data_IF_664629091622
#
_entry.id   IF_664629091622
#
_cell.length_a   1.000
_cell.length_b   1.000
_cell.length_c   1.000
_cell.angle_alpha   90.00
_cell.angle_beta   90.00
_cell.angle_gamma   90.00
#
_symmetry.space_group_name_H-M   'P 1'
#
loop_
_entity.id
_entity.type
_entity.pdbx_description
1 polymer ?
#
# COMPACT_ATOMS: atom_id res chain seq x y z
N UNK A 1 6.85 9.29 1.39
CA UNK A 1 5.97 8.41 1.48
C UNK A 1 4.96 8.06 2.32
N UNK A 2 3.60 8.02 1.85
CA UNK A 2 2.39 7.79 2.87
C UNK A 2 1.01 7.18 1.95
N UNK A 3 0.51 6.58 2.57
CA UNK A 3 -0.80 5.53 2.26
C UNK A 3 -1.98 6.91 2.20
N UNK A 4 -2.57 7.27 0.89
CA UNK A 4 -3.28 8.07 1.24
C UNK A 4 -4.86 7.39 1.14
N UNK A 5 -4.97 5.77 0.86
CA UNK A 5 -5.98 5.45 0.65
C UNK A 5 -6.40 3.63 1.27
N UNK A 6 -6.59 3.24 2.41
CA UNK A 6 -6.34 1.51 2.63
C UNK A 6 -7.72 0.72 2.38
N UNK A 7 -7.94 0.17 1.65
CA UNK A 7 -8.52 -1.15 2.00
C UNK A 7 -8.30 -2.47 1.92
N UNK A 8 -9.30 -3.63 1.95
CA UNK A 8 -9.61 -4.72 2.59
C UNK A 8 -8.12 -5.47 1.11
N UNK A 9 -8.39 -5.18 0.15
CA UNK A 9 -7.66 -5.88 -1.32
C UNK A 9 -6.42 -4.82 -1.13
N UNK A 10 -6.07 -3.87 -0.92
CA UNK A 10 -4.81 -2.75 -1.37
C UNK A 10 -4.82 -1.23 -0.68
N UNK A 11 -3.75 -0.82 -1.38
CA UNK A 11 -3.81 0.71 -1.03
C UNK A 11 -3.54 1.44 -1.72
N UNK A 12 -3.67 2.60 -2.02
CA UNK A 12 -2.68 3.85 -2.76
C UNK A 12 -1.67 4.14 -1.33
N UNK A 13 -0.49 4.73 -2.27
CA UNK A 13 0.65 5.03 -2.21
C UNK A 13 0.66 6.69 -2.33
N UNK A 14 0.72 7.52 -1.98
CA UNK A 14 1.76 8.68 -2.11
C UNK A 14 3.47 9.31 -2.06
N UNK A 15 3.86 9.25 -3.35
CA UNK A 15 5.49 9.45 -2.99
C UNK A 15 5.49 10.98 -3.21
N UNK A 16 6.89 11.35 -2.70
CA UNK A 16 7.37 12.56 -2.74
C UNK A 16 8.15 12.30 -3.60
N UNK A 17 7.94 13.91 -4.57
CA UNK A 17 8.55 13.98 -6.32
C UNK A 17 10.39 13.69 -6.00
N UNK A 18 10.35 12.22 -7.03
CA UNK A 18 11.60 11.63 -7.24
C UNK A 18 12.17 10.30 -6.56
N UNK A 19 11.05 9.78 -6.13
CA UNK A 19 11.36 8.64 -5.66
C UNK A 19 10.88 7.26 -6.88
N UNK A 20 12.02 6.71 -6.70
CA UNK A 20 12.17 5.72 -8.14
C UNK A 20 10.83 4.43 -7.80
N UNK A 21 9.85 4.74 -8.16
CA UNK A 21 8.48 3.67 -8.11
C UNK A 21 8.89 2.72 -8.87
N UNK A 22 8.58 1.61 -8.49
CA UNK A 22 9.05 0.06 -8.70
C UNK A 22 7.79 -0.52 -8.97
N UNK A 23 7.21 -0.71 -10.04
CA UNK A 23 6.40 -2.02 -10.36
C UNK A 23 6.84 -3.34 -10.00
N UNK A 24 5.83 -4.57 -9.41
CA UNK A 24 5.86 -5.37 -9.43
C UNK A 24 6.01 -5.88 -7.49
N UNK A 25 6.27 -7.55 -7.73
CA UNK A 25 6.15 -7.78 -6.56
C UNK A 25 6.73 -7.23 -5.39
N UNK A 26 5.98 -6.72 -3.92
CA UNK A 26 6.40 -6.07 -2.79
C UNK A 26 6.10 -6.89 -1.68
N UNK A 27 6.80 -6.28 -0.79
CA UNK A 27 6.34 -6.08 0.70
C UNK A 27 6.18 -5.76 1.48
N UNK A 28 5.28 -5.12 1.93
CA UNK A 28 5.11 -3.04 2.92
C UNK A 28 4.65 -3.60 4.21
N UNK A 29 5.16 -2.80 4.89
CA UNK A 29 4.39 -2.81 6.33
C UNK A 29 3.08 -1.61 6.31
N UNK A 30 2.72 -2.48 7.31
CA UNK A 30 1.24 -1.24 7.71
C UNK A 30 1.55 -0.11 9.00
N UNK A 31 2.14 0.18 9.16
CA UNK A 31 2.38 0.86 10.86
C UNK A 31 3.45 0.06 11.57
N UNK A 32 2.88 -0.85 12.51
CA UNK A 32 3.68 -1.95 13.02
C UNK A 32 3.51 -3.33 12.33
N UNK A 33 2.44 -3.62 11.54
CA UNK A 33 1.84 -4.94 11.10
C UNK A 33 2.34 -4.68 9.82
N UNK A 34 2.60 -6.41 9.55
CA UNK A 34 3.16 -6.86 8.66
C UNK A 34 4.41 -8.33 8.36
N UNK A 35 4.88 -8.24 7.34
CA UNK A 35 4.64 -8.01 6.04
C UNK A 35 3.65 -8.36 5.59
N UNK A 36 2.81 -7.42 4.13
CA UNK A 36 2.06 -8.09 3.37
C UNK A 36 2.69 -7.93 2.26
N UNK A 37 2.20 -9.10 1.92
CA UNK A 37 2.71 -9.66 0.04
C UNK A 37 1.89 -8.45 -1.04
N UNK A 38 2.48 -7.61 -1.91
CA UNK A 38 1.84 -6.93 -2.63
C UNK A 38 1.81 -7.24 -3.92
N UNK A 39 1.25 -6.40 -5.34
CA UNK A 39 1.77 -6.20 -6.77
C UNK A 39 1.86 -4.43 -6.28
N UNK A 40 2.54 -3.61 -6.39
CA UNK A 40 2.57 -2.44 -7.24
C UNK A 40 2.69 -2.13 -8.96
N UNK A 41 1.38 -1.37 -8.30
CA UNK A 41 1.17 -0.68 -10.42
C UNK A 41 1.51 0.88 -9.95
N UNK A 42 2.42 1.42 -10.99
CA UNK A 42 2.43 2.92 -10.69
C UNK A 42 1.44 3.41 -12.01
N UNK A 43 0.79 4.50 -11.01
CA UNK A 43 -0.15 5.31 -12.01
C UNK A 43 0.41 6.18 -12.56
N UNK A 44 1.17 7.05 -11.57
CA UNK A 44 1.59 8.35 -12.44
C UNK A 44 2.96 8.55 -11.72
N UNK A 45 3.61 9.74 -11.81
CA UNK A 45 4.98 10.02 -11.01
C UNK A 45 4.86 9.76 -9.50
N UNK A 46 4.33 10.18 -8.72
CA UNK A 46 4.01 10.25 -7.27
C UNK A 46 3.37 9.14 -7.04
N UNK A 47 2.08 8.36 -7.88
CA UNK A 47 1.54 7.78 -7.12
C UNK A 47 1.35 5.63 -7.31
N UNK A 48 1.38 4.98 -6.75
CA UNK A 48 1.82 3.89 -6.49
C UNK A 48 -0.07 2.58 -5.97
N UNK A 49 -0.44 2.37 -7.22
CA UNK A 49 -1.38 1.52 -6.42
C UNK A 49 -1.03 -0.67 -6.02
N UNK A 50 -1.29 -0.64 -4.51
CA UNK A 50 -0.84 -1.66 -4.11
C UNK A 50 -2.07 -2.63 -4.04
N UNK A 51 -2.51 -3.90 -4.88
CA UNK A 51 -2.91 -5.01 -4.43
C UNK A 51 -2.93 -6.20 -3.55
N UNK A 52 -2.75 -5.89 -2.34
CA UNK A 52 -2.43 -7.37 -1.11
C UNK A 52 -2.67 -8.80 -2.04
N UNK A 53 -1.89 -9.90 -1.80
CA UNK A 53 -2.10 -11.06 -2.33
C UNK A 53 -3.09 -11.63 -1.54
N UNK A 54 -2.96 -11.31 -0.32
CA UNK A 54 -4.59 -11.58 0.58
C UNK A 54 -4.93 -10.68 1.32
N UNK A 55 -6.13 -10.87 1.29
CA UNK A 55 -7.33 -9.62 1.80
C UNK A 55 -6.62 -9.45 3.36
N UNK A 56 -6.77 -7.62 3.75
CA UNK A 56 -5.90 -7.72 4.88
C UNK A 56 -7.59 -7.84 5.96
N UNK A 57 -7.22 -7.99 7.31
CA UNK A 57 -7.87 -8.44 8.34
C UNK A 57 -8.90 -7.67 8.59
N UNK A 58 -9.99 -7.11 8.33
CA UNK A 58 -11.18 -5.68 8.73
C UNK A 58 -10.88 -5.11 9.82
N UNK A 59 -10.10 -6.26 11.11
CA UNK A 59 -9.82 -5.16 12.19
C UNK A 59 -8.66 -4.48 12.30
N UNK A 60 -7.15 -4.64 10.73
CA UNK A 60 -6.46 -3.90 10.75
C UNK A 60 -7.12 -2.49 10.26
N UNK A 61 -7.94 -2.53 8.91
CA UNK A 61 -8.94 -1.78 8.87
C UNK A 61 -9.32 -0.87 9.56
N UNK A 62 -10.03 -1.38 10.87
CA UNK A 62 -10.95 -0.51 11.75
C UNK A 62 -9.84 0.25 12.75
N UNK A 63 -8.84 -0.68 12.74
CA UNK A 63 -7.66 0.42 13.42
C UNK A 63 -7.23 1.75 12.69
N UNK A 64 -6.79 1.70 11.53
CA UNK A 64 -6.65 2.76 11.24
C UNK A 64 -7.81 4.01 10.30
N UNK A 65 -9.00 3.47 10.08
CA UNK A 65 -9.86 4.84 9.87
C UNK A 65 -10.84 4.90 11.01
N UNK A 66 -10.28 5.05 12.53
CA UNK A 66 -11.17 5.08 14.18
C UNK A 66 -10.53 6.67 13.71
#
# INVERSE_FOLDING_TARGET
>A
MRISSLACQGCELETDHGAALNEGEVSLWIGAIGPFSATATCRDANHLSLRFQAPLDPAILRHFHS
#
